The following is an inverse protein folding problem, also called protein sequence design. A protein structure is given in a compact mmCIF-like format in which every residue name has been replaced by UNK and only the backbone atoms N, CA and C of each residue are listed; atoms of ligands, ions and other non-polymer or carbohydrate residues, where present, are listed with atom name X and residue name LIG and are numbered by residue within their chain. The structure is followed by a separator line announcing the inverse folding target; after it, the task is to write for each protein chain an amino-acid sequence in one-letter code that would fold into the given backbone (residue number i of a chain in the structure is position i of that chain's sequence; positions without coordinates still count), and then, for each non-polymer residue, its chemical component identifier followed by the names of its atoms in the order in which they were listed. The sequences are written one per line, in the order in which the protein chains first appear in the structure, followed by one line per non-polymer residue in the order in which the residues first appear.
data_IF_980880672526
#
_entry.id   IF_980880672526
#
_cell.length_a   1.000
_cell.length_b   1.000
_cell.length_c   1.000
_cell.angle_alpha   90.00
_cell.angle_beta   90.00
_cell.angle_gamma   90.00
#
_symmetry.space_group_name_H-M   'P 1'
#
loop_
_entity.id
_entity.type
_entity.pdbx_description
1 polymer ?
#
# COMPACT_ATOMS: atom_id res chain seq x y z
N UNK A 1 12.61 -46.81 -13.54
CA UNK A 1 12.54 -45.79 -13.48
C UNK A 1 11.68 -45.33 -12.43
N UNK A 2 12.23 -44.54 -11.25
CA UNK A 2 11.64 -43.94 -10.39
C UNK A 2 10.53 -43.16 -10.47
N UNK A 3 9.59 -43.38 -10.20
CA UNK A 3 8.13 -42.73 -10.51
C UNK A 3 8.00 -41.83 -9.26
N UNK A 4 8.40 -40.80 -8.54
CA UNK A 4 8.03 -40.34 -7.09
C UNK A 4 6.79 -39.59 -7.61
N UNK A 5 5.73 -40.18 -6.78
CA UNK A 5 4.24 -39.91 -6.73
C UNK A 5 4.77 -38.71 -5.68
N UNK A 6 4.71 -37.36 -6.13
CA UNK A 6 4.18 -36.30 -5.33
C UNK A 6 3.16 -36.40 -4.59
N UNK A 7 2.53 -36.85 -3.52
CA UNK A 7 2.04 -36.51 -2.63
C UNK A 7 1.58 -35.10 -2.21
N UNK A 8 1.17 -34.54 -3.06
CA UNK A 8 0.48 -33.22 -2.74
C UNK A 8 -0.52 -33.17 -1.39
N UNK A 9 -0.16 -33.17 -0.29
CA UNK A 9 -0.56 -33.03 0.99
C UNK A 9 -1.25 -31.71 0.74
N UNK A 10 -2.67 -31.55 -0.16
CA UNK A 10 -3.67 -30.04 -0.04
C UNK A 10 -4.18 -30.21 1.61
N UNK A 11 -2.87 -29.56 2.35
CA UNK A 11 -2.93 -29.13 4.18
C UNK A 11 -4.14 -28.32 3.87
N UNK A 12 -5.84 -28.89 4.54
CA UNK A 12 -6.93 -28.21 4.26
C UNK A 12 -6.35 -26.72 5.04
N UNK A 13 -6.30 -25.49 3.84
CA UNK A 13 -6.27 -23.95 4.62
C UNK A 13 -7.96 -23.58 4.98
N UNK A 14 -8.40 -23.99 5.95
CA UNK A 14 -9.80 -23.61 6.87
C UNK A 14 -9.70 -21.67 7.07
N UNK A 15 -10.63 -21.34 6.88
CA UNK A 15 -10.77 -19.81 7.91
C UNK A 15 -10.79 -20.18 9.36
N UNK A 16 -10.10 -19.49 10.23
CA UNK A 16 -10.34 -19.28 11.34
C UNK A 16 -11.44 -18.83 11.76
N UNK A 17 -12.39 -19.78 13.26
CA UNK A 17 -13.62 -19.05 13.72
C UNK A 17 -13.84 -17.23 13.51
N UNK A 18 -12.96 -16.43 14.36
CA UNK A 18 -13.00 -15.50 13.94
C UNK A 18 -13.58 -14.93 12.80
N UNK A 19 -12.84 -15.40 11.77
CA UNK A 19 -12.72 -14.77 10.24
C UNK A 19 -13.78 -15.20 9.91
N UNK A 20 -14.42 -16.58 10.67
CA UNK A 20 -16.02 -16.58 9.78
C UNK A 20 -17.15 -15.99 10.46
N UNK A 21 -16.85 -15.46 11.71
CA UNK A 21 -17.88 -14.88 12.35
C UNK A 21 -17.48 -12.98 11.61
N UNK A 22 -17.08 -12.35 11.51
CA UNK A 22 -16.41 -11.38 10.91
C UNK A 22 -17.31 -11.48 9.60
N UNK A 23 -17.31 -12.92 8.55
CA UNK A 23 -18.03 -12.76 7.28
C UNK A 23 -19.61 -12.72 7.66
N UNK A 24 -19.70 -13.58 8.82
CA UNK A 24 -21.45 -13.75 9.27
C UNK A 24 -21.92 -12.26 9.22
N UNK A 25 -21.07 -11.85 10.52
CA UNK A 25 -21.51 -10.17 10.77
C UNK A 25 -21.80 -9.41 9.07
N UNK A 26 -20.95 -9.17 8.54
CA UNK A 26 -20.83 -8.15 7.44
C UNK A 26 -22.15 -8.33 6.58
N UNK A 27 -22.34 -10.22 6.08
CA UNK A 27 -23.40 -10.33 5.66
C UNK A 27 -24.92 -9.88 6.09
N UNK A 28 -24.95 -10.13 7.44
CA UNK A 28 -26.35 -9.73 8.15
C UNK A 28 -26.11 -8.09 7.97
N UNK A 29 -25.14 -7.42 8.05
CA UNK A 29 -25.29 -6.15 7.66
C UNK A 29 -25.51 -5.74 6.06
N UNK A 30 -25.59 -6.23 5.79
CA UNK A 30 -25.97 -6.43 4.49
C UNK A 30 -25.05 -6.01 3.16
N UNK A 31 -23.75 -6.36 3.37
CA UNK A 31 -22.18 -6.75 2.77
C UNK A 31 -22.90 -7.94 1.93
N UNK A 32 -22.95 -7.18 0.50
CA UNK A 32 -22.90 -8.19 -1.25
C UNK A 32 -22.27 -8.68 -2.08
N UNK A 33 -20.79 -7.53 -1.58
CA UNK A 33 -19.80 -8.27 -2.43
C UNK A 33 -18.88 -9.00 -1.78
N UNK A 34 -17.71 -9.56 -2.95
CA UNK A 34 -16.64 -10.02 -2.29
C UNK A 34 -15.42 -10.14 -2.12
N UNK A 35 -15.63 -8.45 -2.52
CA UNK A 35 -13.78 -8.15 -2.78
C UNK A 35 -13.60 -7.71 -1.45
N UNK A 36 -12.27 -7.41 -1.36
CA UNK A 36 -11.34 -6.59 -0.22
C UNK A 36 -11.62 -5.18 0.05
N UNK A 37 -11.77 -5.15 1.43
CA UNK A 37 -11.92 -3.76 1.59
C UNK A 37 -10.66 -3.00 1.10
N UNK A 38 -10.80 -1.38 1.34
CA UNK A 38 -9.62 -0.88 0.54
C UNK A 38 -8.56 -1.08 1.97
N UNK A 39 -7.29 -1.69 1.67
CA UNK A 39 -6.56 -1.81 2.14
C UNK A 39 -5.86 -0.59 2.62
N UNK A 40 -5.12 -0.09 3.77
CA UNK A 40 -4.52 1.20 4.10
C UNK A 40 -3.21 0.79 3.41
N UNK A 41 -2.89 1.57 2.49
CA UNK A 41 -1.49 1.37 2.09
C UNK A 41 -0.50 1.87 3.22
N UNK A 42 0.23 2.00 2.81
CA UNK A 42 1.62 2.50 3.62
C UNK A 42 1.27 4.40 3.50
N UNK A 43 0.77 4.82 5.10
CA UNK A 43 0.64 6.27 4.78
C UNK A 43 1.95 6.93 3.99
N UNK A 44 1.85 7.63 2.97
CA UNK A 44 2.68 8.48 2.87
C UNK A 44 2.43 9.67 3.05
N UNK A 45 2.86 9.92 4.06
CA UNK A 45 3.18 11.28 5.03
C UNK A 45 3.85 12.32 3.85
N UNK A 46 4.47 11.79 3.58
CA UNK A 46 5.29 12.89 2.62
C UNK A 46 4.72 13.60 1.60
N UNK A 47 3.61 12.98 0.80
CA UNK A 47 3.11 13.21 -0.30
C UNK A 47 1.61 13.97 0.33
N UNK A 48 1.64 14.96 1.06
CA UNK A 48 0.63 15.77 1.90
C UNK A 48 0.66 16.95 0.73
N UNK A 49 -0.07 17.39 0.71
CA UNK A 49 -0.62 18.62 -0.15
C UNK A 49 0.45 19.90 -0.11
N UNK A 50 0.36 20.21 1.60
CA UNK A 50 1.53 21.23 1.72
C UNK A 50 2.98 20.69 0.97
N UNK A 51 3.61 19.82 1.14
CA UNK A 51 5.07 19.25 0.64
C UNK A 51 4.65 19.06 -1.13
N UNK A 52 3.60 18.75 -1.61
CA UNK A 52 3.38 18.69 -2.93
C UNK A 52 3.54 20.29 -3.57
N UNK A 53 2.87 21.20 -2.96
CA UNK A 53 2.86 22.54 -3.30
C UNK A 53 4.79 23.22 -3.06
N UNK A 54 5.25 22.88 -1.90
CA UNK A 54 6.55 23.07 -1.87
C UNK A 54 7.90 22.48 -3.00
N UNK A 55 7.58 21.05 -3.12
CA UNK A 55 8.25 21.08 -4.35
C UNK A 55 8.37 21.73 -5.79
N UNK A 56 6.24 21.57 -5.45
CA UNK A 56 5.93 22.57 -7.32
C UNK A 56 6.58 24.21 -7.07
N UNK A 57 6.63 24.98 -6.25
CA UNK A 57 7.54 26.21 -5.90
C UNK A 57 8.80 25.79 -6.37
N UNK A 58 9.31 25.05 -5.79
CA UNK A 58 11.25 24.67 -5.98
C UNK A 58 11.35 24.59 -7.09
N UNK A 59 10.44 23.99 -7.91
CA UNK A 59 11.11 23.29 -9.30
C UNK A 59 10.02 24.68 -10.21
N UNK A 60 9.50 25.56 -9.81
CA UNK A 60 9.06 26.59 -10.43
C UNK A 60 10.24 27.81 -10.47
N UNK A 61 10.57 27.86 -9.40
CA UNK A 61 12.28 28.47 -9.22
C UNK A 61 13.09 28.05 -9.95
N UNK A 62 13.57 26.88 -10.06
CA UNK A 62 14.41 25.84 -10.77
C UNK A 62 14.18 24.88 -11.13
N UNK A 63 13.69 24.77 -12.28
CA UNK A 63 13.60 23.64 -12.72
C UNK A 63 14.98 22.62 -13.24
N UNK A 64 16.37 23.04 -13.01
CA UNK A 64 17.33 22.10 -12.77
C UNK A 64 17.52 21.35 -11.96
N UNK A 65 17.09 21.64 -10.28
CA UNK A 65 17.44 21.32 -9.45
C UNK A 65 17.55 19.55 -9.27
N UNK A 66 17.59 18.71 -8.33
CA UNK A 66 18.16 17.87 -8.65
C UNK A 66 16.85 17.66 -6.94
N UNK A 67 16.79 16.05 -7.37
CA UNK A 67 15.94 15.17 -6.08
C UNK A 67 16.30 15.64 -4.46
N UNK A 68 17.92 15.33 -4.50
CA UNK A 68 18.67 15.59 -3.53
C UNK A 68 18.66 17.25 -2.91
N UNK A 69 18.81 18.13 -3.95
CA UNK A 69 18.81 19.65 -3.43
C UNK A 69 17.21 19.69 -2.78
N UNK A 70 16.23 19.36 -4.00
CA UNK A 70 14.51 19.55 -2.62
C UNK A 70 14.11 18.97 -1.56
N UNK A 71 15.45 18.10 -1.70
CA UNK A 71 14.77 16.88 -0.52
C UNK A 71 15.20 17.29 0.74
N UNK A 72 16.44 18.67 0.54
CA UNK A 72 16.87 19.22 1.38
C UNK A 72 16.60 19.87 2.13
N UNK A 73 16.23 21.04 0.70
CA UNK A 73 14.85 22.41 0.98
C UNK A 73 13.86 21.72 1.49
N UNK A 74 13.23 20.57 1.35
CA UNK A 74 12.03 20.92 1.97
C UNK A 74 11.53 19.73 3.79
N UNK A 75 12.82 19.63 3.39
CA UNK A 75 13.50 18.62 4.61
C UNK A 75 12.71 17.08 4.65
N UNK A 76 12.76 16.57 3.48
CA UNK A 76 11.88 15.10 3.14
C UNK A 76 12.65 13.93 2.99
N UNK A 77 12.61 12.91 3.00
CA UNK A 77 13.51 11.69 1.95
C UNK A 77 13.10 11.83 0.47
N UNK A 78 14.07 11.77 0.12
CA UNK A 78 14.19 11.34 -1.75
C UNK A 78 13.53 10.40 -1.79
N UNK A 79 13.39 9.08 -1.34
CA UNK A 79 12.52 8.20 -1.33
C UNK A 79 10.78 8.50 -1.15
N UNK A 80 10.75 9.45 -0.48
CA UNK A 80 9.55 10.40 -0.44
C UNK A 80 9.09 11.00 -1.46
N UNK A 81 10.09 11.74 -2.21
CA UNK A 81 10.03 12.58 -3.34
C UNK A 81 10.00 12.00 -4.79
N UNK A 82 10.00 10.82 -4.84
CA UNK A 82 9.94 10.08 -5.85
C UNK A 82 8.89 9.17 -6.02
N UNK A 83 8.21 9.06 -4.76
CA UNK A 83 6.56 8.75 -4.53
C UNK A 83 5.67 9.61 -5.21
N UNK A 84 5.93 10.64 -5.36
CA UNK A 84 4.86 11.85 -5.87
C UNK A 84 4.74 11.38 -7.24
#
# INVERSE_FOLDING_TARGET
MHSQRSSGSFRRKCFSIQTVRKWVKAVSEGRDDMEDEPRPGRPVTACGDANISKVLVSLSDDRRKTCEEISTEISMSRTSLLEF
#
